data_IF_978473545827
#
_entry.id   IF_978473545827
#
_cell.length_a   1.000
_cell.length_b   1.000
_cell.length_c   1.000
_cell.angle_alpha   90.00
_cell.angle_beta   90.00
_cell.angle_gamma   90.00
#
_symmetry.space_group_name_H-M   'P 1'
#
loop_
_entity.id
_entity.type
_entity.pdbx_description
1 polymer ?
#
# COMPACT_ATOMS: atom_id res chain seq x y z
N UNK A 1 -51.00 -0.23 -2.46
CA UNK A 1 -50.48 -2.05 -2.12
C UNK A 1 -48.01 -1.97 -1.91
N UNK A 2 -48.38 -1.66 -0.44
CA UNK A 2 -46.91 -1.81 -0.02
C UNK A 2 -46.00 -3.23 -0.50
N UNK A 3 -45.27 -2.99 -1.55
CA UNK A 3 -44.44 -3.98 -1.80
C UNK A 3 -43.42 -4.46 -0.67
N UNK A 4 -42.91 -5.23 0.09
CA UNK A 4 -41.99 -6.06 0.82
C UNK A 4 -40.37 -6.00 -0.22
N UNK A 5 -39.58 -5.84 0.34
CA UNK A 5 -38.55 -6.54 -0.18
C UNK A 5 -38.27 -7.60 1.09
N UNK A 6 -38.01 -8.77 0.79
CA UNK A 6 -36.92 -9.53 2.05
C UNK A 6 -35.75 -9.09 1.46
N UNK A 7 -34.49 -8.97 1.70
CA UNK A 7 -33.34 -8.72 1.96
C UNK A 7 -32.74 -10.23 2.70
N UNK A 8 -32.16 -11.96 1.82
CA UNK A 8 -31.21 -12.22 1.95
C UNK A 8 -30.14 -11.95 2.32
N UNK A 9 -29.65 -12.09 3.77
CA UNK A 9 -28.08 -11.48 3.83
C UNK A 9 -27.22 -13.12 3.97
N UNK A 10 -26.61 -12.99 2.70
CA UNK A 10 -25.50 -13.60 2.69
C UNK A 10 -24.08 -13.25 3.06
N UNK A 11 -24.08 -13.69 4.23
CA UNK A 11 -22.36 -13.30 4.96
C UNK A 11 -21.43 -14.18 4.63
N UNK A 12 -20.90 -13.87 3.73
CA UNK A 12 -19.91 -14.38 2.90
C UNK A 12 -18.88 -14.02 3.56
N UNK A 13 -18.33 -15.43 4.19
CA UNK A 13 -16.82 -15.15 5.36
C UNK A 13 -15.79 -15.71 4.43
N UNK A 14 -15.14 -14.47 3.89
CA UNK A 14 -13.75 -14.29 3.59
C UNK A 14 -13.06 -15.45 4.54
N UNK A 15 -12.60 -16.28 4.15
CA UNK A 15 -11.44 -17.45 4.67
C UNK A 15 -9.97 -16.89 4.64
N UNK A 16 -9.59 -16.53 5.15
CA UNK A 16 -8.10 -15.55 4.77
C UNK A 16 -7.43 -17.26 4.41
N UNK A 17 -7.18 -17.04 2.68
CA UNK A 17 -6.50 -18.15 2.03
C UNK A 17 -5.33 -19.04 3.05
N UNK A 18 -5.92 -19.96 3.57
CA UNK A 18 -4.83 -20.94 3.94
C UNK A 18 -4.09 -21.58 3.28
N UNK A 19 -2.49 -20.91 3.36
CA UNK A 19 -1.28 -20.86 2.42
C UNK A 19 -1.14 -22.41 2.73
N UNK A 20 -1.13 -23.61 2.37
CA UNK A 20 -0.85 -24.58 2.52
C UNK A 20 0.67 -25.07 2.34
N UNK A 21 1.48 -24.47 3.48
CA UNK A 21 3.25 -24.84 3.27
C UNK A 21 3.34 -23.78 3.97
N UNK A 22 3.02 -22.40 4.17
CA UNK A 22 3.90 -21.29 4.16
C UNK A 22 3.30 -20.38 6.27
N UNK A 23 3.52 -21.33 6.85
CA UNK A 23 3.63 -20.87 8.27
C UNK A 23 4.43 -20.09 8.46
N UNK A 24 5.77 -19.78 8.25
CA UNK A 24 6.94 -18.33 8.40
C UNK A 24 5.98 -17.33 7.86
N UNK A 25 4.94 -17.17 6.70
CA UNK A 25 4.17 -16.31 6.24
C UNK A 25 3.23 -15.47 7.50
N UNK A 26 2.46 -15.99 8.60
CA UNK A 26 1.71 -15.42 9.34
C UNK A 26 3.21 -14.79 10.31
N UNK A 27 4.31 -15.21 10.33
CA UNK A 27 5.31 -14.59 11.40
C UNK A 27 6.73 -13.66 10.63
N UNK A 28 6.43 -13.52 9.71
CA UNK A 28 7.10 -12.52 8.90
C UNK A 28 6.66 -11.57 7.72
N UNK A 29 5.33 -11.67 7.27
CA UNK A 29 4.55 -10.88 6.55
C UNK A 29 3.48 -10.04 7.36
N UNK A 30 3.93 -8.58 6.45
CA UNK A 30 2.88 -7.71 7.04
C UNK A 30 1.75 -7.19 5.70
N UNK A 31 1.98 -5.95 5.54
CA UNK A 31 1.25 -5.63 4.14
C UNK A 31 1.37 -6.70 2.70
N UNK A 32 0.48 -7.41 2.16
CA UNK A 32 0.28 -8.42 0.93
C UNK A 32 -0.63 -8.41 0.19
N UNK A 33 0.00 -8.83 -0.97
CA UNK A 33 -0.98 -8.79 -2.05
C UNK A 33 -0.90 -10.22 -2.44
N UNK A 34 -1.83 -10.83 -2.96
CA UNK A 34 -1.77 -12.59 -3.10
C UNK A 34 -2.59 -12.61 -4.16
N UNK A 35 -2.41 -13.59 -4.93
CA UNK A 35 -3.05 -14.05 -6.19
C UNK A 35 -2.74 -15.08 -6.41
N UNK A 36 -4.24 -16.25 -7.36
CA UNK A 36 -3.61 -17.46 -7.63
C UNK A 36 -3.73 -17.61 -9.20
N UNK A 37 -2.40 -18.75 -8.84
CA UNK A 37 -1.93 -18.82 -10.69
C UNK A 37 -2.54 -20.22 -11.19
N UNK A 38 -2.73 -20.35 -12.16
CA UNK A 38 -3.36 -21.71 -12.75
C UNK A 38 -2.58 -22.49 -13.04
N UNK A 39 -0.82 -22.12 -13.10
CA UNK A 39 0.06 -22.97 -13.68
C UNK A 39 1.52 -21.96 -12.89
N UNK A 40 2.35 -23.03 -12.57
CA UNK A 40 3.67 -22.85 -11.57
C UNK A 40 4.76 -23.30 -12.85
N UNK A 41 5.72 -22.47 -13.16
CA UNK A 41 7.41 -22.88 -12.93
C UNK A 41 8.22 -22.34 -12.33
N UNK A 42 8.41 -22.86 -11.60
CA UNK A 42 9.63 -22.50 -10.25
C UNK A 42 10.65 -21.93 -10.74
N UNK A 43 11.42 -22.57 -12.17
CA UNK A 43 12.76 -22.62 -12.66
C UNK A 43 12.36 -21.64 -13.52
N UNK A 44 11.32 -21.02 -14.20
CA UNK A 44 11.01 -20.12 -15.28
C UNK A 44 10.64 -18.61 -13.87
N UNK A 45 10.20 -18.71 -13.03
CA UNK A 45 9.58 -17.73 -11.91
C UNK A 45 11.18 -17.48 -11.58
N UNK A 46 11.96 -18.02 -10.99
CA UNK A 46 13.22 -17.92 -10.48
C UNK A 46 13.94 -16.85 -11.50
N UNK A 47 13.76 -16.43 -12.47
CA UNK A 47 14.18 -15.21 -13.38
C UNK A 47 14.29 -14.01 -13.00
N UNK A 48 13.06 -14.16 -12.46
CA UNK A 48 12.60 -12.38 -11.53
C UNK A 48 13.03 -12.35 -10.51
N UNK A 49 13.63 -13.38 -9.57
CA UNK A 49 13.83 -13.16 -8.05
C UNK A 49 15.39 -12.07 -8.60
N UNK A 50 15.55 -11.31 -8.12
CA UNK A 50 16.63 -10.16 -7.44
C UNK A 50 17.57 -11.43 -6.34
N UNK A 51 17.09 -11.89 -5.52
CA UNK A 51 17.95 -12.53 -4.46
C UNK A 51 16.69 -13.80 -4.18
N UNK A 52 17.26 -15.05 -4.43
CA UNK A 52 16.90 -16.19 -3.87
C UNK A 52 17.45 -16.29 -2.46
N UNK A 53 16.00 -16.57 -1.09
CA UNK A 53 16.56 -16.65 -0.09
C UNK A 53 16.17 -17.72 0.24
N UNK A 54 15.32 -18.86 -0.35
CA UNK A 54 15.16 -20.52 -0.24
C UNK A 54 14.37 -20.54 -1.67
N UNK A 55 15.19 -21.69 -2.37
CA UNK A 55 14.19 -22.49 -3.26
C UNK A 55 14.24 -24.05 -3.04
N UNK A 56 12.89 -24.50 -2.85
CA UNK A 56 12.52 -26.38 -2.96
C UNK A 56 12.00 -27.08 -4.30
N UNK A 57 11.64 -27.78 -4.31
CA UNK A 57 10.86 -28.49 -5.33
C UNK A 57 9.34 -28.19 -5.21
N UNK A 58 9.33 -27.49 -3.93
CA UNK A 58 7.71 -26.96 -3.53
C UNK A 58 7.67 -25.33 -3.80
N UNK A 59 8.41 -24.98 -3.67
CA UNK A 59 8.06 -23.83 -3.74
C UNK A 59 9.28 -22.61 -3.49
N UNK A 60 9.67 -21.23 -4.05
CA UNK A 60 11.04 -20.49 -4.05
C UNK A 60 9.96 -19.55 -2.87
N UNK A 61 10.96 -18.66 -2.63
CA UNK A 61 11.15 -17.24 -1.68
C UNK A 61 11.91 -16.38 -2.07
N UNK A 62 11.93 -15.33 -2.14
CA UNK A 62 13.20 -14.36 -2.22
C UNK A 62 12.67 -12.43 -2.52
N UNK A 63 13.18 -11.76 -2.64
CA UNK A 63 13.45 -10.42 -3.23
C UNK A 63 13.54 -10.39 -4.80
N UNK A 64 12.20 -9.35 -4.81
CA UNK A 64 12.51 -8.43 -6.05
C UNK A 64 12.57 -7.37 -6.85
N UNK A 65 13.38 -6.58 -7.49
CA UNK A 65 13.76 -5.45 -7.25
C UNK A 65 12.71 -4.57 -7.91
N UNK A 66 11.93 -3.55 -7.34
CA UNK A 66 11.14 -2.60 -8.00
C UNK A 66 12.00 -1.44 -8.84
N UNK A 67 11.43 -1.13 -10.13
CA UNK A 67 12.14 -0.33 -10.85
C UNK A 67 12.15 1.41 -10.59
N UNK A 68 13.26 2.10 -10.27
CA UNK A 68 13.34 3.02 -9.92
C UNK A 68 13.22 3.30 -8.42
N UNK A 69 13.23 2.48 -7.45
CA UNK A 69 13.45 2.80 -5.99
C UNK A 69 15.19 2.12 -5.70
N UNK A 70 14.83 2.59 -4.31
CA UNK A 70 16.25 1.59 -3.66
C UNK A 70 15.90 0.34 -3.36
N UNK A 71 17.25 -0.61 -3.05
CA UNK A 71 17.08 -2.23 -3.05
C UNK A 71 15.95 -1.95 -1.34
N UNK A 72 16.33 -1.04 -0.69
CA UNK A 72 15.69 -0.77 0.65
C UNK A 72 13.59 -1.42 0.21
N UNK A 73 13.49 -1.01 -0.77
CA UNK A 73 12.21 -0.99 -1.51
C UNK A 73 11.53 -2.33 -2.09
N UNK A 74 12.63 -3.43 -2.34
CA UNK A 74 12.64 -4.80 -2.65
C UNK A 74 11.44 -5.68 -1.88
N UNK A 75 10.51 -5.88 -3.17
CA UNK A 75 9.32 -6.73 -2.66
C UNK A 75 9.87 -8.02 -2.59
N UNK A 76 9.36 -8.98 -1.08
CA UNK A 76 9.23 -10.37 -1.17
C UNK A 76 8.55 -10.90 -1.35
N UNK A 77 8.88 -12.42 -2.19
CA UNK A 77 7.84 -12.46 -3.20
C UNK A 77 7.78 -14.03 -2.90
N UNK A 78 6.98 -15.09 -2.31
CA UNK A 78 6.86 -16.46 -2.14
C UNK A 78 5.43 -17.09 -3.25
N UNK A 79 5.80 -18.36 -4.01
CA UNK A 79 5.19 -18.86 -4.75
C UNK A 79 5.38 -20.40 -4.93
N UNK A 80 4.50 -21.05 -4.64
CA UNK A 80 4.42 -22.36 -4.70
C UNK A 80 3.56 -22.85 -6.26
N UNK A 81 4.08 -24.23 -5.96
CA UNK A 81 3.78 -25.22 -7.42
C UNK A 81 2.34 -25.31 -7.25
N UNK A 82 1.08 -25.04 -6.29
CA UNK A 82 0.02 -25.33 -6.48
C UNK A 82 -1.07 -23.80 -6.32
N UNK A 83 0.00 -23.00 -6.54
CA UNK A 83 -0.29 -21.63 -7.81
C UNK A 83 -0.34 -20.30 -7.10
N UNK A 84 -0.28 -20.49 -5.36
CA UNK A 84 -0.16 -19.37 -4.60
C UNK A 84 0.50 -18.55 -4.45
N UNK A 85 0.55 -17.45 -4.62
CA UNK A 85 1.65 -16.42 -5.05
C UNK A 85 1.45 -15.35 -4.05
N UNK A 86 2.36 -14.40 -3.39
CA UNK A 86 2.19 -13.70 -2.49
C UNK A 86 3.28 -12.45 -2.05
N UNK A 87 3.09 -11.69 -2.49
CA UNK A 87 4.05 -10.84 -2.72
C UNK A 87 3.67 -9.28 -1.21
N UNK A 88 4.96 -9.52 -0.48
CA UNK A 88 4.76 -8.87 0.71
C UNK A 88 6.03 -7.68 1.13
N UNK A 89 6.07 -6.84 2.04
CA UNK A 89 6.50 -6.73 3.20
C UNK A 89 6.30 -7.02 4.39
N UNK A 90 7.43 -7.15 5.16
CA UNK A 90 7.71 -7.65 6.34
C UNK A 90 6.81 -6.69 7.41
N UNK A 91 6.27 -7.52 8.19
CA UNK A 91 5.57 -7.07 9.40
C UNK A 91 5.90 -6.25 9.94
N UNK A 92 7.37 -5.82 10.18
CA UNK A 92 7.51 -4.79 10.94
C UNK A 92 8.03 -3.49 9.93
N UNK A 93 7.52 -3.55 8.77
CA UNK A 93 7.68 -2.55 7.61
C UNK A 93 6.23 -1.23 7.54
N UNK A 94 6.25 -0.14 7.27
CA UNK A 94 4.70 0.45 7.27
C UNK A 94 3.80 -0.18 5.78
N UNK A 95 2.76 0.07 6.63
CA UNK A 95 1.79 -0.32 5.61
C UNK A 95 1.62 0.73 3.84
N UNK A 96 2.09 2.27 4.01
CA UNK A 96 1.80 2.89 2.86
C UNK A 96 3.61 2.20 2.30
N UNK A 97 4.61 1.32 3.04
CA UNK A 97 5.29 0.99 2.01
C UNK A 97 5.12 0.40 0.45
N UNK A 98 3.94 0.00 0.16
CA UNK A 98 3.16 -0.75 -0.80
C UNK A 98 3.29 0.39 -1.86
N UNK A 99 2.81 1.81 -1.56
CA UNK A 99 2.14 2.69 -2.50
C UNK A 99 3.34 2.54 -3.57
N UNK A 100 3.50 2.61 -4.77
CA UNK A 100 4.21 3.19 -6.19
C UNK A 100 3.81 4.65 -6.59
N UNK A 101 4.57 5.34 -5.72
CA UNK A 101 4.61 6.67 -5.74
C UNK A 101 5.19 7.09 -7.33
N UNK A 102 6.08 6.62 -7.44
CA UNK A 102 7.21 6.64 -8.74
C UNK A 102 6.76 6.46 -10.21
N UNK A 103 5.54 5.48 -10.05
CA UNK A 103 4.76 5.28 -11.36
C UNK A 103 3.08 5.77 -11.00
N UNK A 104 2.62 6.32 -9.89
CA UNK A 104 1.45 7.15 -9.60
C UNK A 104 1.33 8.04 -10.81
N UNK A 105 0.30 8.64 -11.29
CA UNK A 105 -0.72 9.78 -12.05
C UNK A 105 -1.38 10.40 -11.49
N UNK A 106 -1.61 11.33 -11.20
CA UNK A 106 -2.67 12.09 -10.59
C UNK A 106 -4.06 11.84 -11.09
N UNK A 107 -5.09 11.38 -10.71
CA UNK A 107 -6.44 11.28 -11.23
C UNK A 107 -6.78 9.75 -11.58
N UNK A 108 -5.45 8.67 -11.48
CA UNK A 108 -5.49 7.78 -11.57
C UNK A 108 -5.67 6.60 -10.43
N UNK A 109 -6.56 5.26 -10.79
CA UNK A 109 -6.27 4.44 -8.95
C UNK A 109 -4.50 4.44 -8.87
N UNK A 110 -4.27 4.48 -7.88
CA UNK A 110 -2.68 4.56 -7.04
C UNK A 110 -2.52 2.53 -7.56
N UNK A 111 -1.69 2.15 -8.18
CA UNK A 111 -1.12 0.66 -8.14
C UNK A 111 -0.11 0.73 -6.98
N UNK A 112 0.12 -0.84 -6.69
CA UNK A 112 1.16 -1.07 -5.80
C UNK A 112 2.42 -1.66 -6.37
N UNK A 113 3.28 -1.56 -5.67
CA UNK A 113 4.64 -1.94 -5.54
C UNK A 113 4.42 -3.69 -5.22
N UNK A 114 3.70 -4.08 -4.65
CA UNK A 114 3.25 -5.47 -4.18
C UNK A 114 2.91 -5.95 -5.60
N UNK A 115 1.77 -5.63 -6.26
CA UNK A 115 1.37 -6.29 -7.78
C UNK A 115 2.02 -5.92 -8.78
N UNK A 116 3.27 -4.79 -8.66
CA UNK A 116 4.24 -5.08 -9.55
C UNK A 116 5.41 -5.76 -9.64
N UNK A 117 5.16 -6.58 -8.46
CA UNK A 117 6.69 -7.78 -8.16
C UNK A 117 5.92 -8.91 -8.27
N UNK A 118 4.54 -9.35 -7.96
CA UNK A 118 3.67 -10.36 -8.85
C UNK A 118 3.49 -10.45 -10.32
N UNK A 119 3.72 -9.35 -10.82
CA UNK A 119 3.45 -9.25 -12.70
C UNK A 119 4.81 -9.70 -13.08
N UNK A 120 5.86 -8.65 -12.57
CA UNK A 120 6.92 -9.42 -12.66
C UNK A 120 7.09 -11.05 -12.75
N UNK A 121 7.23 -11.83 -11.80
CA UNK A 121 6.93 -13.07 -12.01
C UNK A 121 6.19 -14.30 -12.74
N UNK A 122 4.90 -13.03 -12.96
CA UNK A 122 3.95 -13.58 -13.77
C UNK A 122 4.49 -13.79 -15.54
N UNK A 123 5.07 -12.33 -15.65
CA UNK A 123 5.94 -12.16 -17.02
C UNK A 123 7.20 -12.89 -17.10
N UNK A 124 7.71 -13.56 -16.20
CA UNK A 124 9.07 -14.21 -16.12
C UNK A 124 8.56 -16.18 -16.89
N UNK A 125 7.10 -16.08 -16.25
CA UNK A 125 6.67 -17.33 -16.67
C UNK A 125 5.60 -17.24 -17.92
N UNK A 126 5.65 -16.42 -18.55
CA UNK A 126 4.78 -16.09 -19.88
C UNK A 126 2.86 -16.11 -19.62
N UNK A 127 2.73 -15.87 -18.02
CA UNK A 127 1.38 -15.71 -17.92
C UNK A 127 1.05 -14.43 -17.69
N UNK A 128 -0.27 -14.47 -17.94
CA UNK A 128 -1.21 -13.03 -16.94
C UNK A 128 -1.10 -13.33 -15.88
N UNK A 129 -1.03 -11.91 -15.11
CA UNK A 129 -1.53 -12.17 -13.46
C UNK A 129 -2.74 -11.67 -13.55
N UNK A 130 -3.73 -12.64 -12.53
CA UNK A 130 -4.90 -12.88 -12.24
C UNK A 130 -5.42 -11.63 -11.24
N UNK A 131 -6.55 -11.67 -10.75
CA UNK A 131 -7.34 -10.47 -9.91
C UNK A 131 -6.21 -10.80 -8.73
N UNK A 132 -5.92 -9.90 -8.05
CA UNK A 132 -4.93 -9.70 -6.88
C UNK A 132 -5.83 -8.93 -5.64
N UNK A 133 -5.76 -9.61 -4.55
CA UNK A 133 -6.28 -8.73 -3.48
C UNK A 133 -5.19 -8.45 -2.35
N UNK A 134 -5.47 -7.65 -1.93
CA UNK A 134 -4.44 -6.64 -0.84
C UNK A 134 -5.17 -7.40 0.78
N UNK A 135 -4.30 -7.29 1.67
CA UNK A 135 -4.76 -7.72 2.90
C UNK A 135 -3.33 -7.71 3.81
N UNK A 136 -3.86 -7.54 5.10
CA UNK A 136 -2.22 -7.23 6.17
C UNK A 136 -2.38 -8.46 6.77
N UNK A 137 -1.37 -9.49 6.98
CA UNK A 137 -1.19 -10.42 8.08
C UNK A 137 -1.02 -9.91 9.45
N UNK A 138 -0.80 -9.55 9.92
CA UNK A 138 -0.84 -8.46 11.43
C UNK A 138 -2.06 -8.48 11.70
N UNK A 139 -3.27 -7.82 10.65
CA UNK A 139 -4.71 -8.02 11.25
C UNK A 139 -5.28 -9.16 9.92
N UNK A 140 -5.35 -10.07 10.44
CA UNK A 140 -6.21 -11.32 9.74
C UNK A 140 -8.11 -11.01 9.60
N UNK A 141 -8.55 -10.11 10.68
CA UNK A 141 -10.29 -9.90 10.87
C UNK A 141 -10.14 -8.62 9.86
N UNK A 142 -9.35 -7.75 9.66
CA UNK A 142 -9.37 -6.90 8.42
C UNK A 142 -9.95 -7.16 7.31
N UNK A 143 -11.10 -7.07 6.60
CA UNK A 143 -11.68 -7.47 5.41
C UNK A 143 -11.58 -6.23 4.23
N UNK A 144 -11.34 -4.96 4.80
CA UNK A 144 -11.07 -4.50 3.32
C UNK A 144 -9.36 -3.12 3.47
N UNK A 145 -8.84 -3.08 2.64
CA UNK A 145 -7.89 -2.06 2.65
C UNK A 145 -8.30 -0.60 1.71
N UNK A 146 -8.27 0.73 2.25
CA UNK A 146 -8.67 1.77 1.14
C UNK A 146 -7.34 2.46 1.34
N UNK A 147 -7.09 2.88 -0.16
CA UNK A 147 -5.80 3.87 -0.25
C UNK A 147 -6.80 5.38 -0.85
N UNK A 148 -6.35 6.49 -0.01
CA UNK A 148 -7.05 7.69 -0.38
C UNK A 148 -6.31 8.85 -0.79
N UNK A 149 -5.74 8.84 -2.38
CA UNK A 149 -4.37 9.93 -2.64
C UNK A 149 -5.01 11.17 -3.04
N UNK A 150 -4.69 12.29 -2.80
CA UNK A 150 -4.63 13.35 -3.75
C UNK A 150 -3.24 13.79 -3.91
N UNK A 151 -3.20 15.23 -4.98
CA UNK A 151 -1.98 15.78 -5.17
C UNK A 151 -2.79 17.16 -4.78
N UNK A 152 -1.38 18.21 -4.14
CA UNK A 152 -1.52 19.64 -3.57
C UNK A 152 -0.89 20.30 -5.12
N UNK A 153 -1.77 20.85 -5.58
CA UNK A 153 -2.29 21.74 -6.89
C UNK A 153 -1.85 23.04 -6.55
N UNK A 154 -1.76 23.70 -5.49
CA UNK A 154 -1.68 25.43 -4.98
C UNK A 154 -1.20 25.18 -3.15
N UNK A 155 -0.22 26.18 -3.26
CA UNK A 155 0.60 25.97 -2.43
C UNK A 155 -0.42 27.01 -0.99
N UNK A 156 -0.96 27.79 -1.57
CA UNK A 156 -2.02 28.87 -1.17
C UNK A 156 -3.60 27.60 -0.13
N UNK A 157 -3.37 26.53 -0.81
CA UNK A 157 -4.66 25.64 -0.55
C UNK A 157 -4.56 25.50 0.93
N UNK A 158 -5.48 26.01 1.94
CA UNK A 158 -5.80 25.31 3.43
C UNK A 158 -6.60 23.93 3.74
N UNK A 159 -6.54 23.15 2.28
CA UNK A 159 -6.78 21.77 2.56
C UNK A 159 -6.10 21.35 1.20
N UNK A 160 -6.44 19.67 1.31
CA UNK A 160 -5.77 19.32 0.25
C UNK A 160 -7.07 18.28 0.14
N UNK A 161 -7.29 17.56 1.08
CA UNK A 161 -8.51 16.56 0.87
C UNK A 161 -9.15 16.00 2.33
N UNK A 162 -10.44 15.59 2.47
CA UNK A 162 -11.07 15.85 3.61
C UNK A 162 -11.64 14.03 3.55
N UNK A 163 -11.29 13.87 4.43
CA UNK A 163 -11.50 12.02 4.96
C UNK A 163 -12.46 12.03 5.93
N UNK A 164 -13.80 11.19 5.59
CA UNK A 164 -14.58 10.58 6.45
C UNK A 164 -14.87 9.13 6.51
N UNK A 165 -14.69 8.91 7.88
CA UNK A 165 -14.42 7.27 8.29
C UNK A 165 -15.92 6.79 8.85
N UNK A 166 -16.95 6.02 8.17
CA UNK A 166 -17.84 5.57 8.78
C UNK A 166 -17.93 4.82 10.47
N UNK A 167 -18.77 5.29 11.40
CA UNK A 167 -18.50 4.97 12.38
C UNK A 167 -19.08 3.55 12.99
N UNK A 168 -19.60 2.88 11.76
CA UNK A 168 -19.77 1.15 11.92
C UNK A 168 -18.59 0.67 11.16
N UNK A 169 -17.03 1.45 11.23
CA UNK A 169 -16.02 0.64 11.15
C UNK A 169 -15.18 0.45 11.52
N UNK A 170 -14.61 -0.77 11.84
CA UNK A 170 -13.18 -1.45 12.38
C UNK A 170 -12.16 -1.05 12.07
N UNK A 171 -11.33 0.18 12.41
CA UNK A 171 -10.16 0.31 12.04
C UNK A 171 -8.94 -0.70 12.66
N UNK A 172 -8.01 -1.21 12.19
CA UNK A 172 -7.29 -1.49 12.10
C UNK A 172 -5.63 -1.25 12.36
N UNK A 173 -5.44 -0.49 11.38
CA UNK A 173 -4.61 0.56 11.17
C UNK A 173 -5.08 1.66 10.41
N UNK A 174 -4.33 2.57 10.40
CA UNK A 174 -4.39 3.76 9.36
C UNK A 174 -3.26 4.23 9.39
N UNK A 175 -2.31 4.49 8.27
CA UNK A 175 -1.06 4.99 7.34
C UNK A 175 -1.27 5.84 6.94
N UNK A 176 -0.23 6.82 6.91
CA UNK A 176 -0.05 7.96 5.66
C UNK A 176 1.83 7.85 5.25
N UNK A 177 1.46 8.65 3.81
CA UNK A 177 2.29 8.94 2.87
C UNK A 177 2.60 9.76 2.03
N UNK A 178 3.53 10.59 1.97
CA UNK A 178 3.99 12.04 1.18
C UNK A 178 4.83 11.10 0.36
N UNK A 179 4.74 11.72 -1.17
CA UNK A 179 5.55 12.13 -1.90
C UNK A 179 5.75 13.35 -2.37
N UNK A 180 7.32 13.55 -2.61
CA UNK A 180 7.38 14.87 -3.27
C UNK A 180 8.91 14.86 -4.53
N UNK A 181 7.69 15.49 -5.74
CA UNK A 181 8.77 15.48 -6.64
C UNK A 181 9.53 16.42 -6.53
N UNK A 182 10.70 16.77 -6.38
CA UNK A 182 11.95 17.68 -6.89
C UNK A 182 12.52 18.35 -7.91
N UNK A 183 12.15 18.50 -8.86
CA UNK A 183 11.94 19.76 -10.19
C UNK A 183 12.82 20.53 -10.07
N UNK A 184 13.23 20.78 -8.93
CA UNK A 184 14.03 22.12 -8.69
C UNK A 184 15.44 22.33 -8.42
N UNK A 185 16.32 23.52 -8.54
CA UNK A 185 17.83 24.05 -8.54
C UNK A 185 18.96 23.90 -7.61
N UNK A 186 20.07 24.00 -7.64
CA UNK A 186 21.15 23.37 -6.88
C UNK A 186 20.56 24.92 -5.51
N UNK A 187 20.12 24.05 -4.17
CA UNK A 187 20.51 25.10 -3.05
C UNK A 187 19.52 25.67 -2.28
N UNK A 188 18.35 25.32 -3.10
CA UNK A 188 17.24 25.40 -1.49
C UNK A 188 16.33 24.16 -1.09
N UNK A 189 16.36 24.43 0.49
CA UNK A 189 15.52 23.69 1.09
C UNK A 189 14.39 24.08 1.63
N UNK A 190 13.68 23.18 1.07
CA UNK A 190 12.00 23.03 1.24
C UNK A 190 11.66 22.28 2.25
N UNK A 191 10.80 22.95 3.47
CA UNK A 191 10.26 22.05 4.72
C UNK A 191 8.34 22.32 4.46
N UNK A 192 8.32 21.02 4.31
CA UNK A 192 6.46 20.82 4.10
C UNK A 192 6.16 20.01 5.32
N UNK A 193 4.94 20.31 5.94
CA UNK A 193 4.69 19.27 7.34
C UNK A 193 3.26 19.34 7.05
N UNK A 194 3.32 17.73 7.11
CA UNK A 194 1.76 17.23 6.98
C UNK A 194 0.80 17.61 8.26
N UNK A 195 -0.54 17.71 8.26
CA UNK A 195 -1.15 17.92 9.21
C UNK A 195 -2.19 16.73 8.98
N UNK A 196 -2.95 16.35 10.27
CA UNK A 196 -4.38 15.85 10.48
C UNK A 196 -5.24 16.83 11.26
N UNK A 197 -6.43 17.08 10.63
CA UNK A 197 -7.04 17.94 11.57
C UNK A 197 -6.10 19.72 11.94
N UNK A 198 -6.93 20.43 12.88
CA UNK A 198 -6.82 21.53 12.71
C UNK A 198 -4.98 22.31 13.75
N UNK A 199 -4.83 21.08 14.11
CA UNK A 199 -2.96 21.29 14.75
C UNK A 199 -1.99 19.94 14.91
N UNK A 200 -2.44 18.86 14.16
CA UNK A 200 -1.98 17.85 14.36
C UNK A 200 -0.46 17.34 13.26
N UNK A 201 0.85 17.62 13.70
CA UNK A 201 2.09 17.68 12.58
C UNK A 201 2.11 16.16 12.26
N UNK A 202 1.54 15.62 11.84
CA UNK A 202 2.27 14.05 11.35
C UNK A 202 3.50 13.68 11.16
N UNK A 203 3.99 14.58 10.24
CA UNK A 203 5.78 14.71 9.95
C UNK A 203 6.04 16.30 9.16
N UNK A 204 7.67 16.82 9.67
CA UNK A 204 8.15 17.53 8.95
C UNK A 204 9.07 16.64 7.80
N UNK A 205 8.66 17.72 6.95
CA UNK A 205 9.70 17.34 5.10
C UNK A 205 10.69 17.94 5.28
N UNK A 206 12.39 17.59 4.75
CA UNK A 206 12.76 18.31 4.64
C UNK A 206 13.61 17.57 2.88
N UNK A 207 13.03 18.33 1.90
CA UNK A 207 13.46 18.03 0.65
C UNK A 207 15.18 19.34 0.43
N UNK A 208 16.22 18.45 -0.08
CA UNK A 208 17.54 19.27 -0.25
C UNK A 208 17.56 19.62 -1.56
N UNK A 209 17.82 20.62 -2.10
CA UNK A 209 18.18 21.42 -3.33
C UNK A 209 19.27 20.21 -4.10
N UNK A 210 19.10 19.58 -4.06
CA UNK A 210 19.50 18.44 -5.44
C UNK A 210 18.48 17.67 -5.87
N UNK A 211 18.06 17.82 -7.03
CA UNK A 211 16.66 17.47 -7.46
C UNK A 211 16.53 16.33 -7.27
N UNK A 212 15.51 15.41 -7.20
CA UNK A 212 14.87 14.06 -7.17
C UNK A 212 13.89 13.81 -6.69
N UNK A 213 13.74 13.06 -5.56
CA UNK A 213 11.99 12.73 -5.34
C UNK A 213 12.55 11.99 -4.05
N UNK A 214 11.39 12.75 -2.91
CA UNK A 214 11.55 12.11 -1.47
C UNK A 214 10.01 11.33 -1.26
N UNK A 215 10.26 10.22 -0.55
CA UNK A 215 8.87 9.36 0.02
C UNK A 215 9.12 9.14 1.08
N UNK A 216 8.24 9.58 1.93
CA UNK A 216 8.41 9.40 3.60
C UNK A 216 7.17 8.91 3.82
N UNK A 217 6.37 8.07 4.42
CA UNK A 217 5.30 7.09 5.10
C UNK A 217 5.49 7.23 7.38
N UNK A 218 4.43 7.03 7.63
CA UNK A 218 4.21 6.20 8.81
C UNK A 218 2.86 5.94 9.50
N UNK A 219 2.56 5.67 10.36
CA UNK A 219 1.57 5.56 10.88
C UNK A 219 0.88 6.54 11.56
N UNK A 220 -0.72 7.12 11.32
CA UNK A 220 -1.18 7.69 12.15
C UNK A 220 -1.41 7.15 13.45
N UNK A 221 -1.30 8.13 14.75
CA UNK A 221 -2.06 7.41 15.59
C UNK A 221 -3.38 7.61 16.25
N UNK A 222 -3.69 6.63 16.93
CA UNK A 222 -5.16 6.06 16.69
C UNK A 222 -5.96 7.34 17.42
N UNK A 223 -5.69 8.38 17.75
CA UNK A 223 -6.40 9.75 18.17
C UNK A 223 -6.71 10.49 17.05
N UNK A 224 -6.05 10.43 15.54
CA UNK A 224 -6.06 11.14 14.68
C UNK A 224 -7.09 11.45 13.83
N UNK A 225 -7.49 10.33 13.33
CA UNK A 225 -8.45 9.65 12.00
C UNK A 225 -8.77 8.49 13.13
N UNK A 226 -10.27 8.87 13.46
CA UNK A 226 -11.26 8.14 14.43
C UNK A 226 -12.56 7.43 13.57
N UNK A 227 -13.24 6.15 13.18
CA UNK A 227 -14.56 6.08 12.88
C UNK A 227 -15.33 6.53 13.48
N UNK A 228 -15.96 7.95 13.58
CA UNK A 228 -16.86 8.57 14.37
C UNK A 228 -17.51 9.41 13.61
N UNK A 229 -17.83 9.22 12.01
CA UNK A 229 -18.85 10.15 11.11
C UNK A 229 -18.00 11.39 10.76
N UNK A 230 -17.08 11.81 11.55
CA UNK A 230 -16.62 13.23 11.48
C UNK A 230 -15.90 13.12 10.25
N UNK A 231 -15.53 14.55 9.63
CA UNK A 231 -14.26 14.91 8.55
C UNK A 231 -13.21 15.51 9.15
N UNK A 232 -11.87 14.63 8.71
CA UNK A 232 -11.09 15.06 9.24
C UNK A 232 -9.86 15.45 7.89
N UNK A 233 -9.49 16.35 7.80
CA UNK A 233 -8.65 17.57 7.05
C UNK A 233 -7.57 16.86 6.83
N UNK A 234 -6.90 16.76 5.45
CA UNK A 234 -5.37 16.34 5.79
C UNK A 234 -4.97 17.92 4.62
N UNK A 235 -4.16 18.52 5.14
CA UNK A 235 -3.50 19.18 4.44
C UNK A 235 -1.75 19.21 4.82
N UNK A 236 -0.90 20.15 3.61
CA UNK A 236 0.41 20.89 3.90
C UNK A 236 0.19 22.14 4.25
N UNK A 237 1.28 22.47 5.19
CA UNK A 237 2.06 23.71 5.11
C UNK A 237 3.28 23.81 5.10
N UNK A 238 4.08 24.71 3.80
CA UNK A 238 5.40 24.91 3.58
C UNK A 238 5.11 25.67 2.24
N UNK A 239 6.49 25.64 1.71
CA UNK A 239 6.78 27.04 0.69
C UNK A 239 6.68 26.65 -0.75
N UNK A 240 6.80 25.13 -0.97
CA UNK A 240 6.54 24.47 -2.39
C UNK A 240 5.25 24.53 -3.00
N UNK A 241 5.10 24.90 -4.25
CA UNK A 241 4.05 24.68 -4.98
C UNK A 241 4.50 23.71 -6.06
N UNK A 242 3.44 22.83 -6.25
CA UNK A 242 3.62 21.90 -7.06
C UNK A 242 4.37 20.43 -6.82
N UNK A 243 3.87 19.50 -7.01
CA UNK A 243 4.58 18.11 -7.35
C UNK A 243 4.60 17.42 -5.67
N UNK A 244 3.55 17.49 -4.85
CA UNK A 244 3.15 17.31 -3.09
C UNK A 244 2.17 16.29 -3.66
N UNK A 245 2.30 15.14 -3.60
CA UNK A 245 1.41 13.97 -3.42
C UNK A 245 1.37 13.37 -1.97
N UNK A 246 -0.55 12.89 -1.62
CA UNK A 246 -0.21 12.49 -0.11
C UNK A 246 -1.23 11.26 -0.36
N UNK A 247 -1.11 10.23 0.62
CA UNK A 247 -2.02 8.88 0.79
C UNK A 247 -2.39 9.28 1.80
N UNK A 248 -3.78 8.29 2.24
CA UNK A 248 -3.95 7.91 3.52
C UNK A 248 -4.10 6.76 3.44
N UNK A 249 -3.83 5.62 3.77
CA UNK A 249 -4.12 3.83 3.92
C UNK A 249 -4.75 3.63 4.86
N UNK A 250 -6.01 2.71 4.94
CA UNK A 250 -6.65 2.50 5.53
C UNK A 250 -7.28 1.13 5.69
N UNK A 251 -6.73 0.46 6.94
CA UNK A 251 -6.93 -1.32 7.21
C UNK A 251 -8.13 -1.24 7.92
N UNK A 252 -9.31 -2.03 7.57
CA UNK A 252 -10.50 -2.02 8.09
C UNK A 252 -11.11 -3.24 8.16
N UNK A 253 -12.75 -3.16 8.69
CA UNK A 253 -13.54 -4.14 8.93
C UNK A 253 -15.37 -3.50 8.83
N UNK A 254 -16.00 -3.59 7.77
CA UNK A 254 -17.10 -2.72 7.64
C UNK A 254 -18.09 -3.94 8.87
N UNK A 255 -18.90 -3.23 10.10
CA UNK A 255 -20.02 -3.78 10.64
C UNK A 255 -21.11 -3.43 10.23
#
# INVERSE_FOLDING_TARGET
MKRFLLLVLVVLALVVPAVAGASFLEEEAGISATAKLSTVDLNLAAVAYKNIERQTDDYIVGSIAIDDYPESDDVHVYLDVSGDIIAYYRNTEDICKMLDWRHYTAGQPMSTKLEWALNKICQAMSITLPDVKIYDFRYPQAQQIKIIVDERLNSSATEDFRVKIPSNYTLYRVGWSVYIKDEGGYGSTTTTTLYIDENIAVNQLYTGGTGGWLITQGEVSDILIAADNTYHTVYFTGDKDGDIYTAIVIVYTEN
#
